data_IF_078614128740
#
_entry.id   IF_078614128740
#
_cell.length_a   1.000
_cell.length_b   1.000
_cell.length_c   1.000
_cell.angle_alpha   90.00
_cell.angle_beta   90.00
_cell.angle_gamma   90.00
#
_symmetry.space_group_name_H-M   'P 1'
#
loop_
_entity.id
_entity.type
_entity.pdbx_description
1 polymer ?
#
# COMPACT_ATOMS: atom_id res chain seq x y z
N UNK A 1 -29.26 6.77 12.24
CA UNK A 1 -28.26 7.04 11.16
C UNK A 1 -27.27 8.11 11.68
N UNK A 2 -26.11 7.62 12.12
CA UNK A 2 -24.83 8.59 11.94
C UNK A 2 -24.00 8.55 11.28
N UNK A 3 -23.35 9.84 10.65
CA UNK A 3 -22.50 9.72 9.55
C UNK A 3 -20.97 10.68 9.96
N UNK A 4 -20.23 9.95 9.46
CA UNK A 4 -19.00 10.88 10.11
C UNK A 4 -18.37 11.23 8.46
N UNK A 5 -18.97 12.30 8.11
CA UNK A 5 -17.79 12.66 6.99
C UNK A 5 -16.40 12.57 6.73
N UNK A 6 -15.82 11.47 6.64
CA UNK A 6 -14.12 11.49 6.05
C UNK A 6 -13.79 11.89 4.47
N UNK A 7 -12.79 12.37 4.73
CA UNK A 7 -11.65 12.46 3.94
C UNK A 7 -10.55 11.77 4.05
N UNK A 8 -10.65 10.82 4.34
CA UNK A 8 -9.69 9.85 4.39
C UNK A 8 -8.93 9.16 3.25
N UNK A 9 -7.72 8.67 3.16
CA UNK A 9 -6.82 8.50 1.53
C UNK A 9 -6.76 6.41 1.93
N UNK A 10 -6.70 6.08 2.87
CA UNK A 10 -6.77 5.07 3.51
C UNK A 10 -7.90 4.51 4.71
N UNK A 11 -8.22 3.62 5.31
CA UNK A 11 -8.57 3.23 5.85
C UNK A 11 -8.75 1.71 6.47
N UNK A 12 -8.72 0.94 8.19
CA UNK A 12 -8.54 -0.19 8.13
C UNK A 12 -9.07 -0.72 9.65
N UNK A 13 -9.49 -1.51 9.53
CA UNK A 13 -10.61 -1.83 10.95
C UNK A 13 -10.08 -2.73 12.24
N UNK A 14 -9.90 -2.18 13.09
CA UNK A 14 -9.41 -2.96 14.16
C UNK A 14 -9.94 -3.05 15.57
N UNK A 15 -10.33 -4.15 15.95
CA UNK A 15 -11.08 -4.51 17.51
C UNK A 15 -12.59 -3.76 16.95
N UNK A 16 -12.52 -2.69 17.87
CA UNK A 16 -13.82 -1.43 17.91
C UNK A 16 -13.35 -0.23 17.35
N UNK A 17 -12.44 -0.15 16.74
CA UNK A 17 -11.81 1.19 16.16
C UNK A 17 -11.81 0.70 14.73
N UNK A 18 -12.08 2.17 14.10
CA UNK A 18 -12.01 2.38 12.52
C UNK A 18 -10.82 3.49 12.42
N UNK A 19 -9.53 2.94 11.96
CA UNK A 19 -8.37 3.67 11.58
C UNK A 19 -8.14 4.40 10.17
N UNK A 20 -8.33 5.62 10.04
CA UNK A 20 -7.79 6.53 9.27
C UNK A 20 -6.39 7.50 9.29
N UNK A 21 -6.40 7.36 7.88
CA UNK A 21 -5.24 8.24 7.38
C UNK A 21 -5.67 9.14 6.11
N UNK A 22 -4.97 10.39 6.53
CA UNK A 22 -4.88 11.00 5.05
C UNK A 22 -3.39 11.63 5.11
N UNK A 23 -3.29 11.37 3.60
CA UNK A 23 -1.71 11.86 3.47
C UNK A 23 -1.78 12.55 2.39
N UNK A 24 -2.45 13.74 1.62
CA UNK A 24 -2.29 14.75 0.35
C UNK A 24 -1.46 15.73 0.69
N UNK A 25 -1.50 16.24 1.66
CA UNK A 25 -0.93 17.57 2.32
C UNK A 25 -0.53 17.69 3.55
N UNK A 26 0.48 16.33 4.17
CA UNK A 26 0.34 16.35 5.08
C UNK A 26 0.36 14.67 5.54
N UNK A 27 0.37 14.47 7.18
CA UNK A 27 0.23 13.21 7.86
C UNK A 27 -0.59 13.64 8.44
N UNK A 28 -2.51 13.15 8.71
CA UNK A 28 -3.30 13.48 9.92
C UNK A 28 -3.50 11.59 9.46
N UNK A 29 -3.78 11.40 10.88
CA UNK A 29 -3.98 9.89 11.48
C UNK A 29 -5.43 9.71 12.49
N UNK A 30 -6.43 9.47 12.36
CA UNK A 30 -7.16 9.49 13.50
C UNK A 30 -8.03 8.46 13.53
N UNK A 31 -8.55 8.35 14.55
CA UNK A 31 -9.33 6.99 15.48
C UNK A 31 -10.66 7.31 15.68
N UNK A 32 -11.46 6.16 15.01
CA UNK A 32 -13.74 6.78 15.66
C UNK A 32 -13.85 5.32 16.03
N UNK A 33 -13.94 5.72 17.29
CA UNK A 33 -14.36 4.58 18.14
C UNK A 33 -16.12 3.56 17.38
N UNK A 34 -15.80 2.79 16.96
CA UNK A 34 -17.06 2.16 16.10
C UNK A 34 -18.50 1.96 17.07
N UNK A 35 -17.82 1.84 18.49
CA UNK A 35 -19.21 1.85 19.41
C UNK A 35 -20.03 3.00 19.52
N UNK A 36 -19.40 3.86 19.83
CA UNK A 36 -20.09 5.42 20.00
C UNK A 36 -20.20 6.32 18.61
N UNK A 37 -19.56 5.80 17.61
CA UNK A 37 -18.67 7.06 16.68
C UNK A 37 -18.15 8.33 16.66
N UNK A 38 -17.31 8.00 18.09
CA UNK A 38 -16.50 9.34 18.04
C UNK A 38 -14.99 9.25 17.47
N UNK A 39 -14.84 10.16 16.91
CA UNK A 39 -13.54 10.77 16.42
C UNK A 39 -12.72 11.35 17.14
N UNK A 40 -11.24 10.42 17.63
CA UNK A 40 -10.18 11.08 18.04
C UNK A 40 -8.76 11.14 17.25
N UNK A 41 -8.33 12.85 16.93
CA UNK A 41 -7.18 12.50 15.98
C UNK A 41 -6.45 12.34 17.08
N UNK A 42 -5.14 11.15 16.32
CA UNK A 42 -4.45 10.94 16.94
C UNK A 42 -2.55 11.63 16.34
N UNK A 43 -3.07 12.09 15.36
CA UNK A 43 -1.65 12.67 15.14
C UNK A 43 -2.41 13.63 13.92
N UNK A 44 -1.71 15.16 13.88
CA UNK A 44 -2.17 16.10 13.09
C UNK A 44 -0.61 17.06 12.58
N UNK A 45 0.05 16.45 11.45
CA UNK A 45 0.94 17.13 11.16
C UNK A 45 0.59 17.36 9.29
N UNK A 46 -0.19 18.35 9.54
CA UNK A 46 -0.54 18.89 8.13
C UNK A 46 -0.28 20.45 7.62
N UNK A 47 0.67 20.80 8.49
CA UNK A 47 1.29 21.95 8.55
C UNK A 47 3.13 21.87 8.93
N UNK A 48 3.98 22.31 8.48
CA UNK A 48 5.97 22.22 8.80
C UNK A 48 5.63 22.73 10.09
N UNK A 49 4.84 23.67 10.73
CA UNK A 49 4.69 23.92 12.19
C UNK A 49 3.96 23.16 13.23
N UNK A 50 4.07 22.23 12.98
CA UNK A 50 2.75 21.25 13.98
C UNK A 50 3.94 20.26 14.59
N UNK A 51 3.41 20.51 15.97
CA UNK A 51 4.45 19.99 16.86
C UNK A 51 4.07 18.21 16.86
N UNK A 52 4.86 17.66 16.37
CA UNK A 52 4.58 16.10 16.22
C UNK A 52 5.87 15.54 17.49
N UNK A 53 5.83 14.78 18.14
CA UNK A 53 7.16 14.34 18.88
C UNK A 53 7.43 12.98 17.80
N UNK A 54 8.50 13.02 17.31
CA UNK A 54 8.92 11.51 16.84
C UNK A 54 10.41 11.32 17.18
N UNK A 55 10.03 9.60 17.98
CA UNK A 55 11.66 8.74 18.08
C UNK A 55 12.04 8.60 17.12
N UNK A 56 13.30 7.86 17.09
CA UNK A 56 14.03 6.90 16.29
C UNK A 56 13.98 5.23 17.05
N UNK A 57 14.44 4.58 15.68
CA UNK A 57 14.35 2.88 16.61
C UNK A 57 15.01 2.91 17.70
N UNK A 58 15.91 3.68 18.33
CA UNK A 58 15.89 3.36 19.64
C UNK A 58 15.23 4.26 20.64
N UNK A 59 14.05 4.70 20.44
CA UNK A 59 13.68 5.48 21.41
C UNK A 59 13.84 6.55 21.63
N UNK A 60 14.96 7.33 21.44
CA UNK A 60 15.43 8.69 21.27
C UNK A 60 15.07 9.53 20.34
N UNK A 61 14.65 11.13 20.69
CA UNK A 61 14.16 11.86 19.91
C UNK A 61 14.79 12.21 18.48
N UNK A 62 14.67 11.86 17.67
CA UNK A 62 14.72 12.53 15.97
C UNK A 62 15.40 13.89 15.99
N UNK A 63 16.55 14.20 15.60
CA UNK A 63 17.21 15.60 15.21
C UNK A 63 15.92 16.45 14.33
N UNK A 64 15.74 17.93 14.99
CA UNK A 64 14.72 18.63 14.02
C UNK A 64 14.94 18.51 13.05
N UNK A 65 16.20 18.62 12.12
CA UNK A 65 16.76 18.45 10.82
C UNK A 65 16.18 17.35 10.00
N UNK A 66 16.14 16.39 10.71
CA UNK A 66 15.16 15.08 10.14
C UNK A 66 13.30 15.41 10.42
N UNK A 67 13.08 15.44 11.19
CA UNK A 67 11.99 15.65 11.78
C UNK A 67 11.22 16.73 10.58
N UNK A 68 12.07 17.72 10.36
CA UNK A 68 11.58 18.69 9.11
C UNK A 68 11.29 18.08 7.76
N UNK A 69 12.64 17.07 7.49
CA UNK A 69 12.64 16.58 6.11
C UNK A 69 11.53 15.69 6.26
N UNK A 70 11.18 14.99 6.94
CA UNK A 70 9.73 13.98 7.17
C UNK A 70 8.59 14.82 7.00
N UNK A 71 8.21 15.76 7.18
CA UNK A 71 7.09 16.62 6.50
C UNK A 71 6.80 16.23 5.24
N UNK A 72 7.86 16.56 4.36
CA UNK A 72 7.70 15.98 2.99
C UNK A 72 7.55 15.06 2.28
N UNK A 73 7.74 13.82 3.38
CA UNK A 73 7.76 12.34 2.83
C UNK A 73 6.34 11.90 3.36
N UNK A 74 5.47 12.54 4.11
CA UNK A 74 3.74 12.48 4.81
C UNK A 74 3.21 12.05 3.08
N UNK A 75 3.41 13.24 2.21
CA UNK A 75 2.64 13.07 1.13
C UNK A 75 2.52 11.74 0.39
N UNK A 76 1.23 11.49 -0.08
CA UNK A 76 1.42 9.73 -0.43
C UNK A 76 1.87 8.93 0.69
N UNK A 77 1.92 9.18 1.69
CA UNK A 77 2.02 7.93 2.59
C UNK A 77 1.05 6.58 2.87
N UNK A 78 1.54 5.39 3.02
CA UNK A 78 0.59 4.37 3.39
C UNK A 78 0.55 3.62 4.63
N UNK A 79 -0.79 3.25 5.27
CA UNK A 79 -0.72 3.22 6.25
C UNK A 79 -1.11 0.97 6.83
N UNK A 80 -1.26 0.85 7.59
CA UNK A 80 -0.99 -0.72 7.49
C UNK A 80 -1.16 -1.13 9.40
N UNK A 81 -1.90 -2.41 9.60
CA UNK A 81 -1.66 -2.50 10.93
C UNK A 81 -0.76 -4.08 11.13
N UNK A 82 0.55 -3.69 12.19
CA UNK A 82 1.33 -5.05 11.85
C UNK A 82 0.25 -6.26 12.74
N UNK A 83 1.11 -7.11 12.77
CA UNK A 83 0.40 -8.38 13.13
C UNK A 83 0.17 -7.88 14.64
N UNK A 84 0.29 -7.39 15.52
CA UNK A 84 0.22 -7.42 16.78
C UNK A 84 -1.05 -6.09 16.96
N UNK A 85 -1.40 -5.59 15.63
CA UNK A 85 -2.79 -4.63 15.66
C UNK A 85 -1.80 -3.42 16.27
N UNK A 86 -0.22 -3.13 15.99
CA UNK A 86 0.57 -1.84 16.42
C UNK A 86 -0.63 -0.56 14.72
N UNK A 87 -0.61 0.40 14.66
CA UNK A 87 -0.60 1.12 13.39
C UNK A 87 1.19 1.72 13.10
N UNK A 88 0.78 1.30 11.63
CA UNK A 88 2.23 1.62 11.19
C UNK A 88 1.96 2.29 9.82
N UNK A 89 2.37 3.72 9.84
CA UNK A 89 2.85 4.67 9.00
C UNK A 89 3.72 4.37 8.37
N UNK A 90 3.80 4.18 6.92
CA UNK A 90 5.16 4.48 5.89
C UNK A 90 5.03 5.60 4.99
N UNK A 91 6.38 6.30 5.21
CA UNK A 91 6.75 7.56 4.38
C UNK A 91 6.62 7.29 3.07
N UNK A 92 6.70 8.54 2.37
CA UNK A 92 7.26 8.41 1.28
C UNK A 92 8.78 7.26 0.89
N UNK A 93 9.15 7.98 1.45
CA UNK A 93 10.84 7.37 1.65
C UNK A 93 10.52 5.83 1.44
N UNK A 94 9.63 5.36 2.42
CA UNK A 94 9.91 3.77 3.10
C UNK A 94 10.00 4.12 4.92
N UNK A 95 10.23 4.98 5.32
CA UNK A 95 10.54 4.77 6.60
C UNK A 95 9.32 4.35 7.48
N UNK A 96 9.32 3.60 8.31
CA UNK A 96 8.33 3.32 9.12
C UNK A 96 8.10 3.83 10.56
N UNK A 97 6.97 3.77 11.03
CA UNK A 97 6.51 4.67 12.25
C UNK A 97 5.26 4.09 13.01
N UNK A 98 5.37 3.63 13.92
CA UNK A 98 4.49 3.22 15.35
C UNK A 98 3.71 4.94 15.01
N UNK A 99 2.18 4.42 15.59
CA UNK A 99 1.82 5.49 16.01
C UNK A 99 1.26 5.45 17.78
N UNK A 100 2.63 5.45 18.46
CA UNK A 100 2.12 4.97 19.82
C UNK A 100 1.40 5.75 20.55
N UNK A 101 0.77 6.98 20.38
CA UNK A 101 0.09 7.67 20.97
C UNK A 101 -0.46 9.14 20.18
N UNK A 102 -1.31 10.01 20.72
CA UNK A 102 -1.41 11.22 20.22
C UNK A 102 -0.51 12.09 20.66
N UNK A 103 0.13 12.59 18.74
CA UNK A 103 1.07 13.50 18.84
C UNK A 103 2.11 12.67 18.57
N UNK A 104 2.52 11.72 18.71
CA UNK A 104 3.73 10.72 19.01
C UNK A 104 4.09 9.95 17.95
N UNK A 105 4.85 9.95 17.30
CA UNK A 105 5.94 8.82 16.06
C UNK A 105 6.82 8.07 16.62
N UNK A 106 6.49 6.71 16.62
CA UNK A 106 8.31 5.52 16.86
C UNK A 106 8.52 5.04 15.31
N UNK A 107 9.97 6.05 15.09
CA UNK A 107 10.72 4.92 14.19
C UNK A 107 10.15 3.02 14.35
N UNK A 108 10.18 2.42 13.25
CA UNK A 108 10.32 1.07 13.42
C UNK A 108 11.09 0.43 12.43
N UNK A 109 11.70 -0.68 12.81
CA UNK A 109 12.79 -1.33 11.61
C UNK A 109 12.80 -2.52 11.93
N UNK A 110 11.84 -2.99 11.76
CA UNK A 110 11.87 -4.95 11.40
C UNK A 110 13.72 -5.49 11.04
N UNK A 111 14.35 -6.05 11.62
CA UNK A 111 15.10 -6.73 11.52
C UNK A 111 15.55 -7.19 9.53
N UNK A 112 16.81 -6.95 9.21
CA UNK A 112 16.89 -6.59 7.68
C UNK A 112 15.97 -5.61 6.74
N UNK A 113 15.06 -4.19 7.08
CA UNK A 113 14.42 -3.90 6.89
C UNK A 113 15.02 -2.53 6.17
N UNK A 114 15.84 -2.00 6.40
CA UNK A 114 17.18 -0.81 6.16
C UNK A 114 17.54 -1.37 4.51
N UNK A 115 18.08 -2.16 4.72
CA UNK A 115 18.85 -3.49 3.29
C UNK A 115 17.94 -3.42 2.61
N UNK A 116 16.83 -4.44 2.68
CA UNK A 116 15.85 -4.43 1.94
C UNK A 116 15.27 -3.10 1.00
N UNK A 117 15.04 -2.25 2.28
CA UNK A 117 14.57 -0.84 1.73
C UNK A 117 15.60 0.03 0.58
N UNK A 118 16.93 -0.17 1.08
CA UNK A 118 17.84 0.60 0.09
C UNK A 118 18.27 -0.04 -1.17
N UNK A 119 17.68 -1.73 -1.14
CA UNK A 119 17.54 -2.38 -2.40
C UNK A 119 16.89 -2.41 -3.51
N UNK A 120 15.80 -2.24 -2.84
CA UNK A 120 14.02 -1.94 -3.60
C UNK A 120 14.53 -0.57 -4.08
N UNK A 121 15.01 0.47 -2.78
CA UNK A 121 14.61 1.76 -3.94
C UNK A 121 15.91 2.55 -4.59
N UNK A 122 16.81 1.74 -4.73
CA UNK A 122 18.31 2.23 -5.14
C UNK A 122 18.49 3.68 -5.09
N UNK A 123 18.24 3.79 -3.82
CA UNK A 123 18.52 5.88 -3.66
C UNK A 123 16.93 6.76 -3.86
N UNK A 124 16.10 6.15 -4.53
CA UNK A 124 14.91 6.93 -4.81
C UNK A 124 14.06 7.36 -3.81
N UNK A 125 13.76 6.30 -2.93
CA UNK A 125 12.64 6.32 -1.77
C UNK A 125 11.69 5.46 -2.12
N UNK A 126 10.95 5.06 -1.35
CA UNK A 126 9.62 3.78 -1.79
C UNK A 126 8.72 4.17 -2.93
N UNK A 127 8.55 5.37 -2.67
CA UNK A 127 6.83 5.86 -3.04
C UNK A 127 5.97 5.05 -2.81
N UNK A 128 5.13 4.34 -1.53
CA UNK A 128 4.50 3.49 -1.75
C UNK A 128 3.16 3.68 -2.47
N UNK A 129 2.61 3.07 -3.24
CA UNK A 129 1.67 3.14 -3.84
C UNK A 129 0.81 1.92 -3.46
N UNK A 130 0.88 1.37 -2.73
CA UNK A 130 -0.28 0.19 -1.78
C UNK A 130 0.61 -0.60 -0.37
N UNK A 131 -0.09 -1.02 0.67
CA UNK A 131 0.39 -2.08 1.19
C UNK A 131 -1.33 -3.07 1.86
N UNK A 132 -0.51 -3.97 2.22
CA UNK A 132 -1.27 -5.57 2.04
C UNK A 132 -0.86 -6.25 3.22
N UNK A 133 -1.45 -6.81 4.04
CA UNK A 133 -1.05 -7.72 5.04
C UNK A 133 -1.81 -9.20 5.14
N UNK A 134 -0.97 -9.94 4.51
CA UNK A 134 -1.26 -11.36 4.21
C UNK A 134 -1.93 -12.20 5.19
N UNK A 135 -2.54 -13.52 4.88
CA UNK A 135 -3.20 -14.16 5.92
C UNK A 135 -1.92 -14.85 7.40
N UNK A 136 -0.55 -14.91 6.63
CA UNK A 136 0.29 -15.15 7.83
C UNK A 136 0.48 -13.88 8.92
N UNK A 137 0.13 -12.60 8.61
CA UNK A 137 0.46 -11.34 9.09
C UNK A 137 1.76 -10.97 8.35
N UNK A 138 2.20 -11.71 7.02
CA UNK A 138 3.42 -10.62 6.10
C UNK A 138 2.80 -9.32 6.02
N UNK A 139 3.22 -8.10 6.29
CA UNK A 139 2.69 -7.28 5.23
C UNK A 139 3.74 -6.99 4.04
N UNK A 140 3.02 -6.83 2.83
CA UNK A 140 3.90 -6.58 1.65
C UNK A 140 3.84 -4.93 1.62
N UNK A 141 4.57 -4.04 1.28
CA UNK A 141 4.48 -3.15 0.61
C UNK A 141 5.08 -2.94 -1.11
N UNK A 142 3.84 -2.28 -1.59
CA UNK A 142 4.02 -1.81 -3.21
C UNK A 142 5.25 -0.51 -3.26
N UNK A 143 6.30 -0.94 -3.30
CA UNK A 143 6.91 0.78 -4.28
C UNK A 143 6.78 0.69 -5.14
N UNK A 144 7.33 1.83 -6.38
CA UNK A 144 7.19 2.39 -7.61
C UNK A 144 8.11 1.21 -8.31
N UNK A 145 9.42 0.93 -7.50
CA UNK A 145 10.69 -0.14 -7.73
C UNK A 145 10.48 -1.33 -7.46
N UNK A 146 9.81 -2.16 -6.70
CA UNK A 146 9.90 -2.76 -6.10
C UNK A 146 8.90 -3.25 -5.42
N UNK A 147 8.58 -4.62 -4.57
CA UNK A 147 8.27 -4.93 -3.02
C UNK A 147 8.80 -5.29 -2.37
N UNK A 148 8.75 -4.75 -1.13
CA UNK A 148 8.74 -5.09 0.16
C UNK A 148 8.29 -6.12 1.36
N UNK A 149 8.66 -6.94 1.43
CA UNK A 149 8.06 -7.65 2.40
C UNK A 149 8.56 -7.70 4.08
N UNK A 150 7.71 -7.34 5.20
CA UNK A 150 7.67 -7.29 6.17
C UNK A 150 6.96 -8.40 6.36
N UNK A 151 7.59 -8.94 7.14
CA UNK A 151 7.19 -10.60 7.73
C UNK A 151 6.79 -10.50 9.27
N UNK A 152 5.79 -11.56 9.65
CA UNK A 152 5.80 -11.04 11.07
C UNK A 152 7.03 -11.48 11.90
N UNK A 153 7.72 -12.90 11.89
CA UNK A 153 9.43 -12.99 12.26
C UNK A 153 9.91 -13.45 11.18
N UNK A 154 11.30 -12.77 11.82
CA UNK A 154 12.64 -12.56 10.50
C UNK A 154 12.88 -11.66 9.97
N UNK A 155 13.57 -12.57 8.67
CA UNK A 155 14.52 -10.48 8.39
C UNK A 155 13.59 -10.48 6.97
N UNK A 156 13.40 -8.99 7.31
CA UNK A 156 12.49 -8.64 6.20
C UNK A 156 13.19 -8.70 4.76
N UNK A 157 12.72 -8.57 3.65
CA UNK A 157 13.23 -9.26 1.68
C UNK A 157 12.45 -8.23 0.90
N UNK A 158 12.86 -8.79 -0.09
CA UNK A 158 12.43 -7.38 -1.36
C UNK A 158 12.43 -8.34 -2.53
N UNK A 159 11.50 -7.43 -3.55
CA UNK A 159 11.62 -8.18 -5.14
C UNK A 159 12.27 -6.70 -5.60
N UNK A 160 12.62 -6.89 -6.33
CA UNK A 160 13.25 -5.33 -7.19
C UNK A 160 12.65 -5.38 -8.67
N UNK A 161 11.99 -4.53 -9.03
CA UNK A 161 11.30 -4.77 -10.53
C UNK A 161 12.24 -4.85 -11.76
N UNK A 162 12.10 -5.39 -13.03
CA UNK A 162 13.14 -5.34 -13.48
C UNK A 162 13.26 -3.94 -14.39
N UNK A 163 14.56 -3.43 -14.45
CA UNK A 163 14.19 -1.92 -15.20
C UNK A 163 13.50 -1.29 -16.49
N UNK A 164 13.49 -2.15 -17.15
CA UNK A 164 12.12 -2.32 -18.04
C UNK A 164 10.60 -1.84 -17.79
N UNK A 165 10.64 -1.77 -16.63
CA UNK A 165 9.33 -1.63 -15.63
C UNK A 165 9.33 0.02 -15.53
N UNK A 166 10.37 0.33 -15.47
CA UNK A 166 10.59 1.60 -14.66
C UNK A 166 9.97 3.00 -15.33
N UNK A 167 10.04 2.99 -16.88
CA UNK A 167 9.25 3.77 -17.68
C UNK A 167 7.85 3.87 -17.70
N UNK A 168 7.80 2.44 -17.29
CA UNK A 168 5.96 2.66 -17.50
C UNK A 168 5.25 2.80 -16.53
N UNK A 169 3.87 3.22 -16.50
CA UNK A 169 2.90 3.26 -15.49
C UNK A 169 3.06 2.10 -14.01
N UNK A 170 3.25 3.20 -12.90
CA UNK A 170 3.14 2.44 -11.79
C UNK A 170 2.16 1.44 -11.67
N UNK A 171 2.41 0.15 -10.99
CA UNK A 171 1.06 -0.56 -10.45
C UNK A 171 0.62 0.39 -9.10
N UNK A 172 -0.66 0.47 -9.03
CA UNK A 172 -1.32 0.52 -7.84
C UNK A 172 -2.07 0.51 -6.67
N UNK A 173 -1.96 -0.81 -7.06
CA UNK A 173 -2.58 -1.81 -5.91
C UNK A 173 -1.83 -3.31 -6.27
N UNK A 174 -2.22 -4.02 -4.98
CA UNK A 174 -1.58 -5.74 -4.85
C UNK A 174 -2.57 -6.37 -4.50
N UNK A 175 -2.94 -7.42 -4.39
CA UNK A 175 -2.98 -8.60 -4.20
C UNK A 175 -2.20 -9.38 -3.35
N UNK A 176 -2.26 -10.38 -2.36
CA UNK A 176 -1.63 -11.27 -1.33
C UNK A 176 -2.25 -12.47 -2.07
N UNK A 177 -1.89 -13.64 -2.48
CA UNK A 177 -2.42 -14.78 -2.72
C UNK A 177 -2.68 -16.06 -2.04
N UNK A 178 -1.95 -15.71 -1.08
CA UNK A 178 -1.66 -16.99 0.48
C UNK A 178 -0.66 -18.30 -0.55
N UNK A 179 -0.29 -18.39 -1.11
CA UNK A 179 0.92 -19.45 -1.81
C UNK A 179 2.37 -18.41 -1.34
N UNK A 180 2.45 -17.47 -1.06
CA UNK A 180 3.50 -16.12 -1.30
C UNK A 180 3.41 -15.32 -2.42
N UNK A 181 2.38 -15.68 -3.63
CA UNK A 181 2.41 -15.17 -4.92
C UNK A 181 1.78 -13.65 -4.59
N UNK A 182 2.05 -12.70 -5.54
CA UNK A 182 1.79 -11.37 -5.41
C UNK A 182 1.13 -10.34 -6.45
N UNK A 183 -0.27 -10.27 -7.34
CA UNK A 183 -0.62 -10.00 -7.93
C UNK A 183 -0.68 -8.59 -8.43
N UNK A 184 -0.40 -7.96 -9.35
CA UNK A 184 -0.13 -6.24 -9.10
C UNK A 184 -1.17 -6.32 -9.91
N UNK A 185 -2.15 -5.02 -10.27
CA UNK A 185 -3.35 -4.53 -10.89
C UNK A 185 -2.94 -3.00 -11.01
N UNK A 186 -2.96 -2.23 -12.09
CA UNK A 186 -2.80 -0.65 -12.62
C UNK A 186 -1.89 -1.00 -14.05
N UNK A 187 -1.48 -0.02 -13.17
CA UNK A 187 -0.37 0.26 -14.36
C UNK A 187 -0.62 0.81 -15.63
N UNK A 188 -1.87 1.51 -15.73
CA UNK A 188 -2.72 2.26 -16.85
C UNK A 188 -2.69 3.89 -16.44
N UNK A 189 -2.23 4.90 -17.55
CA UNK A 189 -2.50 6.02 -17.36
C UNK A 189 -3.26 6.67 -18.03
N UNK A 190 -4.71 8.12 -18.51
CA UNK A 190 -5.14 8.29 -19.28
C UNK A 190 -4.43 8.31 -20.82
N UNK A 191 -3.38 8.73 -20.67
CA UNK A 191 -2.38 8.55 -22.42
C UNK A 191 -1.46 6.80 -22.25
N UNK A 192 -1.34 5.74 -21.55
CA UNK A 192 -1.09 4.89 -21.90
C UNK A 192 -1.77 3.85 -20.81
N UNK A 193 -2.45 3.35 -22.20
CA UNK A 193 -3.84 2.44 -22.07
C UNK A 193 -3.32 0.85 -21.72
N UNK A 194 -1.63 0.31 -22.34
CA UNK A 194 -1.88 -1.39 -21.83
C UNK A 194 -1.68 -1.62 -20.63
N UNK A 195 -2.88 -1.89 -20.49
CA UNK A 195 -2.84 -3.09 -19.21
C UNK A 195 -2.05 -3.86 -18.70
N UNK A 196 -1.48 -4.08 -17.39
CA UNK A 196 -0.10 -4.60 -16.96
C UNK A 196 -0.44 -5.42 -15.95
N UNK A 197 -1.69 -6.19 -16.20
CA UNK A 197 -1.53 -7.45 -14.64
C UNK A 197 -0.45 -8.13 -14.65
N UNK A 198 0.68 -8.61 -13.83
CA UNK A 198 1.38 -8.81 -13.25
C UNK A 198 1.22 -9.94 -11.84
N UNK A 199 2.03 -11.13 -11.99
CA UNK A 199 1.95 -11.70 -10.65
C UNK A 199 3.56 -12.03 -10.58
N UNK A 200 3.73 -11.44 -9.33
CA UNK A 200 5.29 -11.50 -8.87
C UNK A 200 5.39 -12.74 -7.93
N UNK A 201 5.95 -14.08 -8.37
CA UNK A 201 6.28 -15.37 -7.70
C UNK A 201 6.89 -15.44 -6.82
N UNK A 202 6.82 -15.99 -5.12
CA UNK A 202 7.28 -16.35 -4.50
C UNK A 202 8.62 -16.51 -4.24
N UNK A 203 9.36 -16.70 -5.39
CA UNK A 203 10.61 -17.03 -5.75
C UNK A 203 11.62 -15.71 -6.19
N UNK A 204 10.03 -14.37 -6.83
CA UNK A 204 10.66 -13.38 -6.84
C UNK A 204 10.74 -12.74 -8.36
N UNK A 205 10.48 -13.93 -9.34
CA UNK A 205 10.29 -13.94 -10.51
C UNK A 205 8.65 -13.46 -10.78
N UNK A 206 8.90 -12.56 -12.47
CA UNK A 206 7.41 -12.05 -12.74
C UNK A 206 7.41 -12.32 -13.41
N UNK A 207 5.65 -12.07 -14.07
CA UNK A 207 5.02 -12.92 -15.02
C UNK A 207 3.70 -11.74 -15.48
N UNK A 208 4.10 -11.20 -16.66
CA UNK A 208 3.01 -10.51 -17.08
C UNK A 208 1.52 -11.83 -17.73
N UNK A 209 0.29 -10.89 -17.02
CA UNK A 209 -0.81 -12.10 -17.55
C UNK A 209 -1.15 -11.21 -18.85
N UNK A 210 -1.89 -12.18 -19.34
CA UNK A 210 -2.33 -11.91 -20.79
C UNK A 210 -4.28 -12.23 -19.83
N UNK A 211 -4.13 -10.64 -19.66
CA UNK A 211 -5.93 -10.77 -19.50
C UNK A 211 -6.70 -9.94 -20.47
N UNK A 212 -5.74 -9.50 -21.64
CA UNK A 212 -6.97 -9.27 -22.70
C UNK A 212 -6.57 -8.07 -22.98
N UNK A 213 -7.14 -7.18 -24.24
CA UNK A 213 -6.61 -5.76 -24.59
C UNK A 213 -7.20 -4.30 -23.44
N UNK A 214 -6.33 -3.17 -23.41
CA UNK A 214 -7.47 -2.24 -23.20
C UNK A 214 -8.64 -2.17 -23.43
N UNK A 215 -9.78 -2.14 -22.36
CA UNK A 215 -11.59 -1.26 -22.53
C UNK A 215 -11.67 -0.18 -22.03
N UNK A 216 -11.65 0.81 -22.39
CA UNK A 216 -12.21 2.42 -21.86
C UNK A 216 -13.61 2.12 -20.80
N UNK A 217 -13.52 2.32 -19.59
CA UNK A 217 -14.62 1.73 -19.01
C UNK A 217 -15.67 1.04 -19.51
N UNK A 218 -15.00 -0.36 -19.79
CA UNK A 218 -16.11 -1.65 -19.82
C UNK A 218 -16.70 -1.42 -18.73
N UNK A 219 -18.29 -1.35 -19.12
CA UNK A 219 -19.43 -2.52 -18.22
C UNK A 219 -19.07 -3.19 -17.67
N UNK A 220 -19.99 -4.04 -16.72
CA UNK A 220 -19.90 -5.66 -16.07
C UNK A 220 -20.13 -6.35 -16.78
N UNK A 221 -19.36 -6.52 -18.39
CA UNK A 221 -19.14 -7.66 -19.26
C UNK A 221 -18.58 -8.92 -18.49
N UNK A 222 -18.16 -9.15 -17.17
CA UNK A 222 -17.25 -10.82 -16.97
C UNK A 222 -15.93 -10.92 -17.25
N UNK A 223 -15.44 -9.90 -18.19
CA UNK A 223 -14.05 -10.24 -18.42
C UNK A 223 -13.02 -9.66 -17.48
N UNK A 224 -11.73 -10.51 -17.49
CA UNK A 224 -10.92 -9.71 -16.89
C UNK A 224 -10.02 -8.52 -17.40
N UNK A 225 -10.19 -8.46 -18.99
CA UNK A 225 -9.90 -7.30 -19.23
C UNK A 225 -10.29 -6.03 -19.30
N UNK A 226 -11.46 -6.40 -18.34
CA UNK A 226 -12.39 -5.16 -17.58
C UNK A 226 -10.95 -4.70 -15.92
N UNK A 227 -10.81 -5.60 -15.59
CA UNK A 227 -10.11 -5.93 -14.28
C UNK A 227 -8.79 -4.94 -15.20
N UNK A 228 -8.10 -5.66 -15.52
CA UNK A 228 -6.40 -5.27 -16.24
C UNK A 228 -6.29 -3.76 -16.50
N UNK A 229 -8.02 -3.71 -17.00
CA UNK A 229 -7.54 -1.97 -17.84
C UNK A 229 -8.22 -0.81 -16.30
N UNK A 230 -8.67 -0.94 -15.48
CA UNK A 230 -8.52 -0.58 -14.51
C UNK A 230 -7.93 0.09 -13.74
N UNK A 231 -8.26 1.97 -13.13
CA UNK A 231 -7.45 2.26 -12.32
C UNK A 231 -7.70 2.13 -10.98
N UNK A 232 -7.32 1.00 -10.10
CA UNK A 232 -7.27 0.22 -8.73
C UNK A 232 -7.01 1.46 -7.65
N UNK A 233 -8.37 2.10 -6.85
CA UNK A 233 -7.94 2.78 -5.72
C UNK A 233 -8.43 2.10 -4.10
N UNK A 234 -8.24 0.58 -4.56
CA UNK A 234 -8.04 0.08 -3.26
C UNK A 234 -8.67 -1.79 -3.65
N UNK A 235 -7.79 -1.98 -3.20
CA UNK A 235 -8.83 -4.09 -3.71
C UNK A 235 -8.51 -4.63 -2.47
N UNK A 236 -9.43 -5.67 -2.36
CA UNK A 236 -9.96 -6.25 -1.13
C UNK A 236 -10.10 -7.66 -1.66
N UNK A 237 -9.66 -8.57 -0.70
CA UNK A 237 -9.73 -10.02 -1.15
C UNK A 237 -10.62 -10.63 0.15
N UNK A 238 -11.81 -10.69 0.13
CA UNK A 238 -12.86 -11.89 1.13
C UNK A 238 -12.20 -13.54 1.07
N UNK A 239 -12.49 -13.94 2.29
CA UNK A 239 -12.47 -15.25 2.57
C UNK A 239 -12.82 -16.06 1.90
N UNK A 240 -13.82 -16.23 0.74
CA UNK A 240 -14.41 -16.68 -0.42
C UNK A 240 -13.44 -16.93 -1.59
N UNK A 241 -12.50 -16.27 -1.73
CA UNK A 241 -11.69 -15.87 -2.43
C UNK A 241 -11.99 -14.68 -3.75
N UNK A 242 -13.25 -13.85 -3.59
CA UNK A 242 -13.53 -12.96 -4.32
C UNK A 242 -13.03 -11.85 -4.00
N UNK A 243 -12.56 -10.94 -4.96
CA UNK A 243 -11.73 -9.61 -4.59
C UNK A 243 -12.66 -8.66 -5.25
N UNK A 244 -12.93 -7.49 -4.37
CA UNK A 244 -13.55 -6.40 -4.63
C UNK A 244 -12.52 -5.34 -5.31
N UNK A 245 -12.73 -4.71 -6.33
CA UNK A 245 -11.94 -3.28 -6.95
C UNK A 245 -12.66 -2.60 -6.88
N UNK A 246 -12.24 -1.34 -6.57
CA UNK A 246 -12.74 0.07 -6.95
C UNK A 246 -11.69 0.47 -7.84
N UNK A 247 -12.45 0.73 -9.01
CA UNK A 247 -12.00 1.92 -10.24
C UNK A 247 -11.92 3.26 -10.43
N UNK A 248 -11.00 3.84 -9.40
CA UNK A 248 -11.10 5.59 -9.85
C UNK A 248 -11.30 6.04 -11.42
N UNK A 249 -10.71 5.56 -12.20
CA UNK A 249 -11.07 6.14 -13.65
C UNK A 249 -12.33 6.27 -13.73
N UNK A 250 -13.30 5.17 -13.50
CA UNK A 250 -14.22 4.82 -14.44
C UNK A 250 -15.80 5.28 -12.85
N UNK A 251 -15.31 5.45 -11.99
CA UNK A 251 -16.39 5.44 -10.85
C UNK A 251 -17.00 3.89 -10.62
N UNK A 252 -16.28 2.73 -10.99
CA UNK A 252 -16.94 1.50 -10.57
C UNK A 252 -15.78 0.64 -9.93
N UNK A 253 -17.21 -0.18 -9.19
CA UNK A 253 -16.95 -0.87 -8.07
C UNK A 253 -16.57 -2.55 -8.77
N UNK A 254 -16.07 -3.38 -9.02
CA UNK A 254 -15.90 -4.80 -9.39
C UNK A 254 -15.42 -5.81 -8.22
N UNK A 255 -16.29 -6.88 -8.45
CA UNK A 255 -16.13 -7.98 -8.12
C UNK A 255 -15.92 -9.17 -8.96
N UNK A 256 -14.89 -10.19 -8.83
CA UNK A 256 -14.42 -10.95 -9.50
C UNK A 256 -13.69 -12.45 -8.82
N UNK A 257 -13.77 -13.38 -9.24
CA UNK A 257 -12.57 -14.54 -8.62
C UNK A 257 -11.27 -14.17 -9.92
N UNK A 258 -10.48 -14.71 -9.27
CA UNK A 258 -9.11 -15.22 -10.22
C UNK A 258 -9.10 -16.51 -10.95
N UNK A 259 -9.03 -16.68 -12.28
CA UNK A 259 -8.94 -18.02 -13.01
C UNK A 259 -7.97 -18.89 -11.73
N UNK A 260 -7.66 -20.24 -11.50
CA UNK A 260 -7.14 -21.18 -11.26
C UNK A 260 -6.48 -22.02 -12.86
N UNK A 261 -5.13 -21.96 -12.79
CA UNK A 261 -3.82 -21.49 -12.17
C UNK A 261 -3.91 -19.96 -13.00
N UNK A 262 -3.25 -19.52 -12.43
CA UNK A 262 -2.44 -17.98 -13.04
C UNK A 262 -1.49 -18.34 -13.66
N UNK A 263 -0.93 -17.88 -15.13
CA UNK A 263 0.11 -17.95 -15.55
C UNK A 263 -0.24 -17.07 -16.52
N UNK A 264 1.47 -16.63 -17.00
CA UNK A 264 1.48 -15.61 -17.79
C UNK A 264 2.84 -15.38 -18.70
N UNK A 265 3.24 -14.62 -19.29
CA UNK A 265 4.73 -14.45 -19.94
C UNK A 265 5.94 -13.59 -18.86
N UNK A 266 6.75 -14.48 -18.81
CA UNK A 266 8.19 -13.77 -17.98
C UNK A 266 8.55 -12.29 -18.59
N UNK A 267 8.70 -11.74 -17.52
CA UNK A 267 9.30 -10.00 -17.58
C UNK A 267 10.94 -10.64 -17.95
N UNK A 268 11.23 -9.70 -19.86
CA UNK A 268 12.48 -9.65 -19.90
C UNK A 268 12.98 -10.81 -20.46
N UNK A 269 12.38 -11.08 -21.26
CA UNK A 269 12.71 -12.20 -22.55
C UNK A 269 12.42 -11.02 -23.85
#
# INVERSE_FOLDING_TARGET
MRAVDIAADQMFVQGNDLWLLAAKSGLAVAKVALTDWKQSPIIEWTAPSATVEVAGVNGAALPDKEVRGLYRDWTGAKFFARADGTPIVVSRAGRMFEVVGSGTLREWSPPGYPEALAEVTAGGGLRPEDAVTDQNGQTILLGRAGLLYVPRTGKARYVRFPASTATLPPWSAMIALGNGDVLLLGGTTPTRTAPRPTIVRADGRMERLSWGGFKWCPGAGGGLATIASALPGGVVRRADGTIVLNDRRCGQVYAFKLPEPLSGTPFGR
#
